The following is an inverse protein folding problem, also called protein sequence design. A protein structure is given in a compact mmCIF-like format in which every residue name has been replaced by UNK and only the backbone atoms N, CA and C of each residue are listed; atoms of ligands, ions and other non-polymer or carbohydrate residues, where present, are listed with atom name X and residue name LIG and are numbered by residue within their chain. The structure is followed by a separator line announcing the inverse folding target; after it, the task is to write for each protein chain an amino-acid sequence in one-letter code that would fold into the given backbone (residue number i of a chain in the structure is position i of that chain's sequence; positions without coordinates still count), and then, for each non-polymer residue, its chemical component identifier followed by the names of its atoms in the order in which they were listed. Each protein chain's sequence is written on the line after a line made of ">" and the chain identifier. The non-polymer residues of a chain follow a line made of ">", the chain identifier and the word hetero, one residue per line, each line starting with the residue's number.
data_IF_255614160388
#
_entry.id   IF_255614160388
#
_cell.length_a   1.000
_cell.length_b   1.000
_cell.length_c   1.000
_cell.angle_alpha   90.00
_cell.angle_beta   90.00
_cell.angle_gamma   90.00
#
_symmetry.space_group_name_H-M   'P 1'
#
loop_
_entity.id
_entity.type
_entity.pdbx_description
1 polymer ?
#
# COMPACT_ATOMS: atom_id res chain seq x y z
N UNK A 1 -23.69 0.75 -37.00
CA UNK A 1 -23.45 1.80 -36.76
C UNK A 1 -22.47 1.68 -35.02
N UNK A 2 -21.42 1.04 -35.16
CA UNK A 2 -21.06 0.91 -34.38
C UNK A 2 -19.66 1.50 -33.67
N UNK A 3 -20.20 2.00 -32.46
CA UNK A 3 -19.05 2.38 -31.82
C UNK A 3 -17.96 1.70 -30.53
N UNK A 4 -16.77 1.84 -31.29
CA UNK A 4 -15.54 1.51 -30.78
C UNK A 4 -15.84 2.26 -29.60
N UNK A 5 -15.78 1.75 -28.21
CA UNK A 5 -15.38 2.16 -27.05
C UNK A 5 -14.15 1.73 -26.32
N UNK A 6 -12.71 2.62 -27.13
CA UNK A 6 -11.60 2.61 -26.33
C UNK A 6 -11.60 1.68 -24.65
N UNK A 7 -11.26 0.56 -24.53
CA UNK A 7 -10.92 0.46 -22.93
C UNK A 7 -11.57 -0.79 -21.88
N UNK A 8 -12.12 -1.88 -23.08
CA UNK A 8 -12.74 -3.07 -21.83
C UNK A 8 -11.62 -3.22 -22.30
N UNK A 9 -10.50 -3.90 -20.79
CA UNK A 9 -9.86 -4.94 -20.72
C UNK A 9 -10.71 -6.13 -20.51
N UNK A 10 -10.81 -6.97 -21.25
CA UNK A 10 -11.93 -8.24 -21.55
C UNK A 10 -11.29 -9.57 -20.13
N UNK A 11 -9.89 -9.08 -19.19
CA UNK A 11 -9.18 -9.86 -18.95
C UNK A 11 -9.39 -9.30 -17.05
N UNK A 12 -9.46 -10.21 -16.17
CA UNK A 12 -10.42 -10.42 -14.94
C UNK A 12 -9.37 -9.16 -14.38
N UNK A 13 -9.35 -8.87 -13.64
CA UNK A 13 -8.87 -7.91 -12.34
C UNK A 13 -7.64 -7.90 -12.31
N UNK A 14 -6.79 -6.80 -12.62
CA UNK A 14 -5.26 -6.71 -12.71
C UNK A 14 -4.77 -7.22 -11.20
N UNK A 15 -4.03 -8.25 -11.53
CA UNK A 15 -3.29 -8.48 -10.11
C UNK A 15 -3.60 -10.03 -9.37
N UNK A 16 -4.70 -10.55 -10.56
CA UNK A 16 -4.61 -11.96 -9.94
C UNK A 16 -3.59 -12.86 -10.08
N UNK A 17 -2.95 -12.81 -11.01
CA UNK A 17 -2.07 -13.86 -11.10
C UNK A 17 -0.60 -13.40 -10.94
N UNK A 18 0.01 -12.33 -10.62
CA UNK A 18 1.25 -11.90 -10.09
C UNK A 18 1.69 -10.87 -11.30
N UNK A 19 1.11 -10.63 -12.05
CA UNK A 19 1.07 -10.14 -13.31
C UNK A 19 0.39 -8.48 -13.41
N UNK A 20 1.30 -7.28 -13.82
CA UNK A 20 0.27 -6.21 -14.30
C UNK A 20 0.76 -5.54 -15.79
N UNK A 21 0.07 -5.17 -15.93
CA UNK A 21 0.09 -4.39 -17.40
C UNK A 21 1.13 -3.40 -17.32
N UNK A 22 2.08 -2.80 -17.64
CA UNK A 22 3.42 -2.13 -17.56
C UNK A 22 3.46 -1.11 -19.49
N UNK A 23 3.21 -0.29 -19.58
CA UNK A 23 3.37 0.36 -20.84
C UNK A 23 2.12 -0.66 -21.70
N UNK A 24 1.18 -1.02 -21.66
CA UNK A 24 0.93 -2.39 -22.31
C UNK A 24 1.66 -3.65 -22.20
N UNK A 25 2.72 -3.85 -21.69
CA UNK A 25 2.89 -5.24 -21.73
C UNK A 25 2.53 -6.05 -20.64
N UNK A 26 2.50 -7.19 -20.29
CA UNK A 26 2.39 -7.97 -19.53
C UNK A 26 3.22 -8.31 -19.06
N UNK A 27 3.77 -7.72 -17.61
CA UNK A 27 5.03 -7.88 -16.62
C UNK A 27 4.92 -8.30 -15.30
N UNK A 28 5.40 -8.69 -14.72
CA UNK A 28 5.86 -9.37 -13.45
C UNK A 28 5.38 -8.05 -12.15
N UNK A 29 4.56 -8.48 -11.34
CA UNK A 29 4.50 -7.27 -10.32
C UNK A 29 5.26 -7.51 -9.28
N UNK A 30 6.32 -7.08 -9.61
CA UNK A 30 7.46 -6.68 -8.37
C UNK A 30 6.77 -5.18 -7.30
N UNK A 31 5.80 -4.96 -7.70
CA UNK A 31 5.39 -3.76 -6.67
C UNK A 31 6.39 -2.93 -6.50
N UNK A 32 6.35 -1.67 -5.21
CA UNK A 32 7.27 -0.86 -5.04
C UNK A 32 8.59 -1.90 -4.91
N UNK A 33 8.28 -2.49 -4.24
CA UNK A 33 10.20 -3.25 -3.99
C UNK A 33 10.75 -3.51 -5.07
N UNK A 34 10.71 -3.74 -6.47
CA UNK A 34 10.85 -3.71 -7.85
C UNK A 34 11.62 -2.29 -7.66
N UNK A 35 10.37 -1.12 -7.73
CA UNK A 35 10.71 0.72 -8.09
C UNK A 35 11.94 1.17 -7.45
N UNK A 36 12.08 0.56 -5.93
CA UNK A 36 13.02 0.85 -4.69
C UNK A 36 14.63 0.49 -5.39
N UNK A 37 14.32 -1.01 -5.80
CA UNK A 37 15.71 -1.82 -6.36
C UNK A 37 15.99 -0.81 -7.95
N UNK A 38 15.05 -0.74 -8.42
CA UNK A 38 15.74 -0.40 -9.63
C UNK A 38 16.00 0.96 -9.71
N UNK A 39 15.55 2.07 -8.79
CA UNK A 39 15.49 3.45 -8.60
C UNK A 39 17.13 3.45 -8.18
N UNK A 40 17.76 2.57 -6.94
CA UNK A 40 18.79 2.12 -6.16
C UNK A 40 19.67 2.23 -7.76
N UNK A 41 19.52 1.56 -8.37
CA UNK A 41 20.34 0.60 -9.31
C UNK A 41 20.57 2.33 -10.21
N UNK A 42 19.69 2.77 -11.05
CA UNK A 42 19.92 3.77 -11.61
C UNK A 42 20.84 5.08 -10.87
N UNK A 43 20.28 5.33 -9.97
CA UNK A 43 20.49 6.45 -8.90
C UNK A 43 22.26 6.21 -9.15
N UNK A 44 22.88 4.65 -8.48
CA UNK A 44 24.05 4.52 -8.51
C UNK A 44 25.12 4.60 -10.04
N UNK A 45 23.98 4.16 -11.41
CA UNK A 45 24.93 4.28 -12.42
C UNK A 45 24.78 6.24 -12.94
N UNK A 46 23.60 6.83 -12.63
CA UNK A 46 23.71 8.35 -12.57
C UNK A 46 24.76 8.88 -12.10
N UNK A 47 24.97 8.55 -10.92
CA UNK A 47 26.14 9.23 -10.01
C UNK A 47 27.83 8.98 -10.64
N UNK A 48 27.37 8.00 -10.99
CA UNK A 48 28.75 7.31 -11.74
C UNK A 48 29.56 7.77 -12.96
N UNK A 49 28.49 7.83 -13.95
CA UNK A 49 28.85 7.76 -15.18
C UNK A 49 28.56 9.37 -15.79
N UNK A 50 27.63 10.10 -15.10
CA UNK A 50 26.68 11.28 -15.62
C UNK A 50 27.87 12.33 -16.26
N UNK A 51 28.68 12.59 -15.21
CA UNK A 51 29.99 13.15 -15.62
C UNK A 51 31.52 12.74 -16.36
N UNK A 52 31.05 11.61 -17.12
CA UNK A 52 32.21 10.97 -17.46
C UNK A 52 32.67 11.45 -18.75
N UNK A 53 34.02 11.68 -19.41
CA UNK A 53 34.14 12.49 -20.46
C UNK A 53 34.48 11.20 -21.57
N UNK A 54 33.59 10.97 -22.27
CA UNK A 54 34.09 9.78 -23.42
C UNK A 54 35.05 10.66 -24.33
N UNK A 55 35.99 9.76 -25.26
CA UNK A 55 36.33 10.25 -26.54
C UNK A 55 35.70 10.97 -27.53
N UNK A 56 36.14 11.57 -28.09
CA UNK A 56 35.63 13.01 -29.27
C UNK A 56 34.48 12.20 -29.99
N UNK A 57 34.79 11.25 -30.32
CA UNK A 57 33.95 10.46 -31.16
C UNK A 57 32.80 9.64 -30.63
N UNK A 58 32.55 9.80 -29.51
CA UNK A 58 31.31 9.52 -28.98
C UNK A 58 31.58 10.39 -27.76
N UNK A 59 31.31 12.02 -28.51
CA UNK A 59 31.10 13.26 -27.30
C UNK A 59 29.63 13.44 -27.43
N UNK A 60 29.23 12.71 -28.42
CA UNK A 60 27.21 12.81 -28.74
C UNK A 60 26.48 12.12 -27.26
N UNK A 61 26.84 11.08 -27.02
CA UNK A 61 26.37 9.98 -25.84
C UNK A 61 27.23 10.34 -24.36
N UNK A 62 27.50 11.35 -24.05
CA UNK A 62 28.00 11.99 -22.87
C UNK A 62 26.60 12.34 -21.98
N UNK A 63 26.62 12.57 -20.69
CA UNK A 63 25.89 12.82 -19.83
C UNK A 63 24.76 11.54 -19.77
N UNK A 64 23.27 12.47 -19.82
CA UNK A 64 22.12 11.69 -19.50
C UNK A 64 22.04 10.34 -20.25
N UNK A 65 22.48 10.79 -21.84
CA UNK A 65 22.54 9.48 -22.85
C UNK A 65 23.61 8.24 -22.82
N UNK A 66 24.54 8.60 -22.19
CA UNK A 66 25.52 7.60 -21.27
C UNK A 66 25.05 6.81 -20.26
N UNK A 67 24.22 7.52 -19.70
CA UNK A 67 23.50 6.89 -18.11
C UNK A 67 22.26 6.10 -18.81
N UNK A 68 21.55 6.29 -20.12
CA UNK A 68 20.56 5.62 -19.96
C UNK A 68 20.76 4.45 -21.10
N UNK A 69 21.91 4.54 -21.56
CA UNK A 69 22.65 3.92 -22.73
C UNK A 69 23.52 2.49 -21.69
N UNK A 70 24.13 2.86 -20.65
CA UNK A 70 24.41 1.71 -19.59
C UNK A 70 23.13 0.75 -18.90
N UNK A 71 22.12 1.83 -18.19
CA UNK A 71 21.20 1.65 -17.70
C UNK A 71 20.38 0.23 -18.37
N UNK A 72 19.82 0.51 -19.79
CA UNK A 72 19.31 -0.42 -20.52
C UNK A 72 19.88 -1.76 -20.57
N UNK A 73 20.93 -1.68 -20.58
CA UNK A 73 22.28 -3.05 -20.81
C UNK A 73 22.07 -3.91 -19.47
N UNK A 74 22.35 -3.19 -18.27
CA UNK A 74 22.48 -3.72 -16.77
C UNK A 74 20.95 -4.10 -16.46
N UNK A 75 19.76 -3.21 -17.72
CA UNK A 75 18.56 -4.20 -17.04
C UNK A 75 17.77 -5.42 -17.51
N UNK A 76 18.88 -5.59 -19.00
CA UNK A 76 18.64 -6.86 -19.19
C UNK A 76 18.78 -7.95 -18.53
N UNK A 77 20.19 -7.85 -17.98
CA UNK A 77 19.95 -9.21 -16.77
C UNK A 77 19.59 -9.30 -15.58
N UNK A 78 19.37 -8.04 -15.12
CA UNK A 78 18.38 -7.78 -13.70
C UNK A 78 16.69 -8.19 -14.11
N UNK A 79 16.54 -8.01 -15.16
CA UNK A 79 15.08 -8.77 -15.63
C UNK A 79 14.84 -10.37 -15.58
N UNK A 80 16.54 -10.95 -16.58
CA UNK A 80 16.32 -12.23 -16.09
C UNK A 80 16.17 -12.80 -15.15
N UNK A 81 16.98 -12.09 -14.10
CA UNK A 81 17.09 -12.39 -12.80
C UNK A 81 15.74 -12.56 -12.27
N UNK A 82 15.10 -11.36 -12.07
CA UNK A 82 13.82 -10.74 -11.81
C UNK A 82 12.77 -12.26 -11.77
N UNK A 83 12.56 -12.59 -13.17
CA UNK A 83 11.71 -13.62 -13.81
C UNK A 83 11.87 -14.85 -13.12
N UNK A 84 13.24 -15.23 -12.36
CA UNK A 84 13.71 -16.54 -11.82
C UNK A 84 13.44 -16.54 -10.28
N UNK A 85 14.09 -15.11 -9.74
CA UNK A 85 14.07 -15.18 -8.31
C UNK A 85 12.62 -14.47 -7.92
N UNK A 86 11.74 -13.90 -8.26
CA UNK A 86 10.52 -13.34 -8.16
C UNK A 86 9.60 -13.98 -8.02
N UNK A 87 9.71 -15.24 -8.81
CA UNK A 87 8.67 -16.34 -8.53
C UNK A 87 8.68 -17.71 -7.01
N UNK A 88 9.83 -17.07 -6.34
CA UNK A 88 9.89 -17.99 -5.30
C UNK A 88 9.53 -16.41 -4.13
N UNK A 89 9.98 -15.23 -4.63
CA UNK A 89 9.35 -14.69 -3.42
C UNK A 89 7.91 -14.26 -3.53
N UNK A 90 7.06 -14.19 -4.31
CA UNK A 90 5.64 -14.40 -4.96
C UNK A 90 5.15 -15.32 -4.09
N UNK A 91 5.31 -16.65 -4.02
CA UNK A 91 4.91 -18.21 -3.08
C UNK A 91 5.06 -17.52 -1.66
N UNK A 92 6.38 -16.75 -1.11
CA UNK A 92 6.52 -16.57 0.21
C UNK A 92 5.53 -15.48 0.59
N UNK A 93 5.04 -14.60 -0.11
CA UNK A 93 4.34 -13.23 -0.16
C UNK A 93 2.81 -13.78 -0.07
N UNK A 94 2.96 -15.24 -0.97
CA UNK A 94 1.20 -15.50 -0.87
C UNK A 94 0.94 -16.28 -0.52
N UNK A 95 1.92 -17.39 0.38
CA UNK A 95 1.74 -18.26 1.81
C UNK A 95 1.51 -17.41 3.03
N UNK A 96 1.74 -15.98 3.41
CA UNK A 96 1.59 -15.22 4.39
C UNK A 96 -0.18 -14.59 4.19
N UNK A 97 -0.57 -14.26 3.35
CA UNK A 97 -1.75 -14.32 2.53
C UNK A 97 -2.90 -14.73 2.86
N UNK A 98 -2.28 -16.13 2.14
CA UNK A 98 -3.61 -17.13 2.72
C UNK A 98 -3.11 -17.36 4.10
N UNK A 99 -2.74 -17.53 4.88
CA UNK A 99 -2.18 -17.44 6.28
C UNK A 99 -3.05 -16.93 7.22
N UNK A 100 -2.80 -15.14 6.52
CA UNK A 100 -3.74 -13.90 7.31
C UNK A 100 -5.12 -14.91 7.15
N UNK A 101 -5.68 -14.81 6.01
CA UNK A 101 -6.89 -15.03 5.88
C UNK A 101 -7.57 -16.25 6.24
N UNK A 102 -7.28 -17.00 6.94
CA UNK A 102 -7.67 -18.14 7.22
C UNK A 102 -7.30 -18.03 8.88
N UNK A 103 -6.88 -17.30 9.55
CA UNK A 103 -6.72 -17.29 11.03
C UNK A 103 -7.36 -16.54 11.83
N UNK A 104 -8.50 -16.24 11.08
CA UNK A 104 -9.71 -15.41 11.67
C UNK A 104 -9.30 -14.01 12.19
N UNK A 105 -9.61 -14.22 13.72
CA UNK A 105 -9.13 -12.71 14.22
C UNK A 105 -7.70 -12.47 14.97
N UNK A 106 -6.75 -13.54 14.83
CA UNK A 106 -5.04 -13.59 14.96
C UNK A 106 -5.08 -13.47 12.96
N UNK A 107 -5.44 -13.74 12.26
CA UNK A 107 -5.19 -13.03 10.57
C UNK A 107 -5.93 -11.72 10.52
N UNK A 108 -6.45 -10.87 10.59
CA UNK A 108 -7.13 -9.49 11.00
C UNK A 108 -6.37 -8.91 11.70
N UNK A 109 -5.39 -9.12 12.92
CA UNK A 109 -4.45 -8.27 13.65
C UNK A 109 -2.92 -8.02 12.75
N UNK A 110 -3.01 -9.35 12.52
CA UNK A 110 -1.79 -9.30 11.64
C UNK A 110 -1.94 -8.70 10.49
N UNK A 111 -2.86 -8.75 9.46
CA UNK A 111 -3.42 -7.79 8.71
C UNK A 111 -3.14 -6.27 8.92
N UNK A 112 -4.17 -5.92 10.03
CA UNK A 112 -3.78 -4.52 10.41
C UNK A 112 -2.09 -4.03 10.93
N UNK A 113 -1.65 -5.04 11.98
CA UNK A 113 0.00 -4.56 11.79
C UNK A 113 1.06 -5.22 10.38
N UNK A 114 0.53 -5.43 10.21
CA UNK A 114 1.72 -5.63 9.05
C UNK A 114 1.24 -4.46 7.84
N UNK A 115 -0.24 -3.93 7.54
CA UNK A 115 -0.24 -2.67 6.50
C UNK A 115 -0.12 -1.61 7.15
N UNK A 116 0.08 -1.37 8.76
CA UNK A 116 0.60 -0.22 9.27
C UNK A 116 2.25 -0.18 9.28
N UNK A 117 2.56 -1.56 10.00
CA UNK A 117 3.50 -1.56 10.16
C UNK A 117 5.02 -1.30 8.85
N UNK A 118 4.72 -1.51 7.86
CA UNK A 118 4.90 -1.46 6.85
C UNK A 118 4.62 -0.37 5.85
N UNK A 119 4.24 0.79 6.06
CA UNK A 119 4.08 1.63 5.20
C UNK A 119 5.39 2.75 4.75
N UNK A 120 6.52 2.78 5.96
CA UNK A 120 7.64 3.21 5.23
C UNK A 120 8.37 2.95 4.49
N UNK A 121 8.27 1.67 4.20
CA UNK A 121 9.18 0.86 3.26
C UNK A 121 7.93 0.78 1.89
N UNK A 122 6.48 1.58 1.92
CA UNK A 122 5.20 0.68 0.70
C UNK A 122 5.26 -1.08 0.64
N UNK A 123 5.76 -1.69 1.42
CA UNK A 123 5.79 -3.10 1.36
C UNK A 123 4.05 -3.27 1.99
N UNK A 124 3.39 -2.47 2.59
CA UNK A 124 2.06 -2.26 2.98
C UNK A 124 0.63 -3.06 1.75
N UNK A 125 1.81 -2.69 0.77
CA UNK A 125 0.97 -3.10 -0.45
C UNK A 125 0.51 -5.02 -0.84
N UNK A 126 1.62 -5.60 -0.48
CA UNK A 126 1.69 -6.52 -1.03
C UNK A 126 0.91 -7.20 0.42
N UNK A 127 0.01 -6.67 1.55
CA UNK A 127 -0.74 -7.54 2.40
C UNK A 127 -2.02 -7.05 2.05
N UNK A 128 -2.48 -5.40 1.83
CA UNK A 128 -3.62 -5.18 1.42
C UNK A 128 -4.15 -5.48 -0.09
N UNK A 129 -3.35 -5.00 -0.89
CA UNK A 129 -4.03 -4.95 -2.20
C UNK A 129 -4.56 -6.11 -2.73
N UNK A 130 -3.74 -7.68 -2.62
CA UNK A 130 -4.55 -9.08 -2.78
C UNK A 130 -5.56 -9.18 -2.29
N UNK A 131 -5.89 -8.71 -0.65
CA UNK A 131 -7.12 -9.27 -0.16
C UNK A 131 -8.40 -8.36 -0.80
N UNK A 132 -7.87 -6.74 -0.85
CA UNK A 132 -8.98 -5.95 -0.99
C UNK A 132 -9.05 -5.98 -2.15
N UNK A 133 -8.58 -5.80 -3.36
CA UNK A 133 -8.37 -6.23 -4.82
C UNK A 133 -8.07 -6.69 -5.62
N UNK A 134 -8.16 -7.95 -4.79
CA UNK A 134 -7.46 -9.23 -5.37
C UNK A 134 -7.95 -10.97 -4.94
N UNK A 135 -7.74 -11.87 -5.96
CA UNK A 135 -8.20 -12.65 -5.25
C UNK A 135 -8.48 -13.78 -4.17
N UNK A 136 -7.18 -13.07 -3.38
CA UNK A 136 -6.63 -13.82 -1.93
C UNK A 136 -8.06 -14.18 -1.02
N UNK A 137 -9.03 -13.28 -0.98
CA UNK A 137 -10.07 -13.32 0.46
C UNK A 137 -11.22 -14.04 -0.39
N UNK A 138 -11.67 -13.37 -1.72
CA UNK A 138 -12.61 -13.58 -2.51
C UNK A 138 -12.09 -13.51 -4.19
N UNK A 139 -13.26 -13.75 -4.85
CA UNK A 139 -12.42 -13.85 -6.22
C UNK A 139 -12.18 -12.52 -7.22
N UNK A 140 -12.95 -11.54 -6.63
CA UNK A 140 -13.13 -10.13 -7.15
C UNK A 140 -12.26 -9.05 -6.26
N UNK A 141 -11.95 -9.43 -5.07
CA UNK A 141 -11.25 -8.40 -3.94
C UNK A 141 -12.45 -8.13 -3.09
N UNK A 142 -12.17 -7.79 -1.94
CA UNK A 142 -13.37 -7.47 -1.03
C UNK A 142 -14.20 -6.43 -1.20
N UNK A 143 -13.24 -5.34 -1.65
CA UNK A 143 -13.71 -4.05 -2.20
C UNK A 143 -14.84 -3.69 -3.21
N UNK A 144 -14.56 -4.76 -3.91
CA UNK A 144 -15.67 -5.33 -5.22
C UNK A 144 -16.97 -5.92 -4.89
N UNK A 145 -16.51 -7.15 -4.03
CA UNK A 145 -17.74 -8.51 -3.28
C UNK A 145 -18.65 -7.40 -2.59
N UNK A 146 -18.06 -6.34 -1.55
CA UNK A 146 -18.88 -5.38 -0.87
C UNK A 146 -19.85 -4.72 -1.59
N UNK A 147 -19.16 -3.58 -2.54
CA UNK A 147 -20.01 -2.77 -3.61
C UNK A 147 -21.09 -3.51 -4.39
N UNK A 148 -21.20 -4.69 -5.42
CA UNK A 148 -21.78 -5.68 -5.96
C UNK A 148 -22.84 -6.32 -4.98
N UNK A 149 -22.57 -5.80 -3.82
CA UNK A 149 -23.65 -6.95 -3.01
C UNK A 149 -24.49 -6.06 -1.51
N UNK A 150 -24.15 -4.72 -1.72
CA UNK A 150 -24.52 -3.80 -0.95
C UNK A 150 -25.90 -3.87 -0.33
N UNK A 151 -26.99 -4.30 -1.17
CA UNK A 151 -28.25 -3.84 -1.04
C UNK A 151 -28.40 -5.21 -0.76
N UNK A 152 -27.96 -6.10 -1.23
CA UNK A 152 -28.31 -7.80 -0.07
C UNK A 152 -27.71 -7.42 1.39
N UNK A 153 -26.79 -7.05 1.48
CA UNK A 153 -25.96 -7.03 2.72
C UNK A 153 -27.12 -6.11 4.17
N UNK A 154 -27.76 -5.17 2.76
CA UNK A 154 -28.51 -4.39 4.07
C UNK A 154 -30.00 -4.53 3.92
N UNK A 155 -30.69 -5.80 3.21
CA UNK A 155 -31.75 -6.71 3.37
C UNK A 155 -31.39 -7.48 4.51
N UNK A 156 -30.47 -7.82 5.02
CA UNK A 156 -30.20 -9.34 5.37
C UNK A 156 -30.60 -9.16 6.72
N UNK A 157 -31.38 -10.10 7.10
CA UNK A 157 -31.39 -9.75 8.92
C UNK A 157 -30.31 -10.75 9.50
N UNK A 158 -29.27 -11.37 8.81
CA UNK A 158 -27.90 -12.23 9.33
C UNK A 158 -26.71 -11.20 9.44
N UNK A 159 -26.41 -11.49 10.47
CA UNK A 159 -24.81 -10.17 11.49
C UNK A 159 -24.10 -10.52 9.55
N UNK A 160 -23.18 -9.08 10.06
CA UNK A 160 -22.68 -9.21 8.68
C UNK A 160 -21.21 -9.93 8.67
N UNK A 161 -21.08 -10.53 9.71
CA UNK A 161 -19.77 -11.72 10.25
C UNK A 161 -20.17 -12.76 9.31
N UNK A 162 -21.10 -13.21 9.21
CA UNK A 162 -21.89 -13.96 8.52
C UNK A 162 -21.60 -14.33 6.78
N UNK A 163 -21.68 -12.95 6.61
CA UNK A 163 -22.17 -12.72 5.38
C UNK A 163 -20.69 -12.02 4.34
N UNK A 164 -19.79 -11.50 5.01
CA UNK A 164 -18.62 -11.17 4.58
C UNK A 164 -17.26 -10.53 5.27
N UNK A 165 -16.72 -10.89 5.18
CA UNK A 165 -14.85 -10.98 5.44
C UNK A 165 -14.52 -9.76 6.55
N UNK A 166 -15.72 -9.11 7.02
CA UNK A 166 -15.35 -7.54 6.90
C UNK A 166 -14.09 -7.06 7.84
N UNK A 167 -13.74 -7.78 8.97
CA UNK A 167 -12.81 -7.70 9.47
C UNK A 167 -11.49 -7.52 8.72
N UNK A 168 -11.22 -7.67 7.64
CA UNK A 168 -10.23 -7.37 7.11
C UNK A 168 -10.30 -5.61 6.25
N UNK A 169 -11.61 -5.34 6.58
CA UNK A 169 -12.06 -3.84 5.73
C UNK A 169 -12.20 -2.56 7.00
N UNK A 170 -11.46 -3.07 7.84
CA UNK A 170 -11.44 -2.35 9.43
C UNK A 170 -10.68 -0.81 9.60
N UNK A 171 -9.82 -1.30 8.35
CA UNK A 171 -8.38 -0.20 8.84
C UNK A 171 -8.59 1.35 9.14
N UNK A 172 -9.72 2.02 8.02
CA UNK A 172 -10.32 3.42 8.44
C UNK A 172 -10.78 3.86 9.59
N UNK A 173 -10.74 3.09 10.59
CA UNK A 173 -10.70 3.24 12.25
C UNK A 173 -9.45 4.00 12.73
N UNK A 174 -7.89 2.97 12.60
CA UNK A 174 -6.89 3.50 12.77
C UNK A 174 -6.57 4.63 12.04
N UNK A 175 -6.99 4.73 10.65
CA UNK A 175 -6.26 6.11 10.21
C UNK A 175 -7.40 7.02 10.64
N UNK A 176 -9.00 6.85 10.93
CA UNK A 176 -10.00 8.34 11.81
C UNK A 176 -8.94 8.47 13.28
N UNK A 177 -9.56 7.61 13.81
CA UNK A 177 -9.81 7.52 14.98
C UNK A 177 -7.69 7.86 15.89
N UNK A 178 -6.69 7.01 15.10
CA UNK A 178 -5.34 6.80 15.44
C UNK A 178 -4.76 7.98 15.15
N UNK A 179 -5.18 8.68 14.14
CA UNK A 179 -4.74 9.61 13.48
C UNK A 179 -4.96 10.81 14.53
N UNK A 180 -6.45 11.17 14.79
CA UNK A 180 -7.25 12.19 15.90
C UNK A 180 -6.38 12.02 17.45
N UNK A 181 -6.08 10.94 17.84
CA UNK A 181 -4.83 10.62 19.01
C UNK A 181 -3.82 11.43 18.87
N UNK A 182 -3.33 11.15 18.01
CA UNK A 182 -1.70 11.62 17.61
C UNK A 182 -2.12 12.56 17.79
N UNK A 183 -2.50 13.26 16.32
CA UNK A 183 -2.61 15.08 16.70
C UNK A 183 -2.75 15.82 18.16
N UNK A 184 -3.86 14.77 18.83
CA UNK A 184 -3.92 15.76 19.83
C UNK A 184 -2.85 15.57 21.10
N UNK A 185 -2.22 14.38 20.88
CA UNK A 185 -0.90 14.41 21.76
C UNK A 185 -0.04 14.95 21.37
N UNK A 186 0.11 15.13 20.31
CA UNK A 186 1.55 16.13 19.94
C UNK A 186 0.81 17.69 20.05
N UNK A 187 -0.35 18.23 19.85
CA UNK A 187 -0.87 19.00 19.90
C UNK A 187 -1.06 19.53 21.55
N UNK A 188 -1.26 18.77 22.40
CA UNK A 188 -1.14 18.86 23.93
C UNK A 188 0.40 18.66 24.52
N UNK A 189 1.07 18.14 24.24
CA UNK A 189 2.55 18.15 24.33
C UNK A 189 3.50 19.45 23.81
N UNK A 190 2.54 19.74 22.95
CA UNK A 190 3.71 21.37 22.51
C UNK A 190 3.90 22.51 23.29
N UNK A 191 5.09 23.10 23.35
CA UNK A 191 5.17 24.01 24.46
C UNK A 191 4.28 25.11 23.76
N UNK A 192 3.43 26.06 24.28
CA UNK A 192 2.51 26.67 24.35
C UNK A 192 2.91 27.96 23.48
N UNK A 193 3.99 28.56 23.33
CA UNK A 193 4.49 29.48 22.27
C UNK A 193 4.31 28.82 20.89
N UNK A 194 4.72 27.85 21.00
CA UNK A 194 4.69 26.87 19.62
C UNK A 194 3.23 26.40 19.12
N UNK A 195 2.33 26.32 19.96
CA UNK A 195 0.77 25.52 19.85
C UNK A 195 0.44 25.55 18.23
N UNK A 196 0.17 27.35 17.70
CA UNK A 196 -0.37 27.69 17.05
C UNK A 196 0.58 27.36 15.51
N UNK A 197 1.61 27.76 16.09
CA UNK A 197 2.40 26.31 14.23
C UNK A 197 2.63 25.36 14.07
N UNK A 198 2.30 24.02 15.36
CA UNK A 198 1.85 22.93 15.37
C UNK A 198 0.38 22.60 14.78
N UNK A 199 -0.38 23.38 15.43
CA UNK A 199 -1.77 23.46 14.72
C UNK A 199 -1.99 23.34 13.30
N UNK A 200 -1.56 24.47 12.85
CA UNK A 200 -1.29 25.16 11.39
C UNK A 200 -1.13 23.84 10.70
N UNK A 201 -0.10 23.62 10.86
CA UNK A 201 0.17 21.68 10.44
C UNK A 201 -0.66 20.56 10.67
N UNK A 202 -0.89 20.50 11.89
CA UNK A 202 -1.89 19.34 12.66
C UNK A 202 -2.88 19.17 12.01
N UNK A 203 -3.78 20.38 11.98
CA UNK A 203 -5.32 20.73 11.31
C UNK A 203 -5.28 20.06 10.23
N UNK A 204 -4.55 20.10 9.39
CA UNK A 204 -4.91 19.53 7.69
C UNK A 204 -4.06 18.25 7.54
N UNK A 205 -3.40 18.17 8.27
CA UNK A 205 -3.02 16.76 7.74
C UNK A 205 -3.72 15.70 8.36
N UNK A 206 -4.33 15.82 9.62
CA UNK A 206 -5.47 15.10 10.09
C UNK A 206 -6.60 14.71 9.68
N UNK A 207 -7.38 16.39 9.02
CA UNK A 207 -8.43 16.56 8.59
C UNK A 207 -8.09 14.90 6.99
N UNK A 208 -7.13 15.36 6.41
CA UNK A 208 -6.72 14.43 5.66
C UNK A 208 -6.43 13.03 5.73
N UNK A 209 -6.24 12.89 6.70
CA UNK A 209 -6.20 11.33 7.10
C UNK A 209 -8.18 11.29 7.70
N UNK A 210 -9.08 11.66 7.88
CA UNK A 210 -9.78 11.46 8.46
C UNK A 210 -11.00 10.99 7.26
N UNK A 211 -10.60 12.25 6.26
CA UNK A 211 -11.81 12.45 5.24
C UNK A 211 -10.88 11.58 3.93
N UNK A 212 -9.57 11.46 4.00
CA UNK A 212 -9.27 10.65 2.88
C UNK A 212 -9.03 9.14 2.83
N UNK A 213 -8.22 9.36 4.34
CA UNK A 213 -7.67 7.92 4.59
C UNK A 213 -6.26 7.94 4.84
N UNK A 214 -5.74 9.16 4.05
CA UNK A 214 -4.64 9.25 4.08
C UNK A 214 -3.59 9.77 4.78
N UNK A 215 -2.53 9.11 5.51
CA UNK A 215 -1.95 9.27 7.27
C UNK A 215 -1.15 9.55 6.94
N UNK A 216 0.19 9.69 5.70
CA UNK A 216 1.24 9.37 5.48
C UNK A 216 1.99 10.65 6.11
N UNK A 217 0.81 12.36 5.83
CA UNK A 217 1.62 13.42 5.94
C UNK A 217 1.11 13.50 7.37
N UNK A 218 0.68 12.63 8.58
CA UNK A 218 0.69 12.83 9.59
C UNK A 218 1.51 12.35 10.35
N UNK A 219 1.34 10.57 9.84
CA UNK A 219 2.71 9.56 10.61
C UNK A 219 3.60 10.03 10.26
N UNK A 220 4.64 10.56 8.78
CA UNK A 220 6.01 10.80 8.77
C UNK A 220 6.73 11.88 9.44
N UNK A 221 5.79 12.78 10.52
CA UNK A 221 6.38 13.72 10.91
C UNK A 221 6.72 12.93 12.36
N UNK A 222 6.51 12.20 12.85
CA UNK A 222 7.14 11.34 14.08
C UNK A 222 7.75 10.30 13.43
N UNK A 223 7.64 9.33 12.58
CA UNK A 223 7.69 8.33 11.65
C UNK A 223 9.68 8.30 11.80
N UNK A 224 10.42 9.04 11.45
CA UNK A 224 11.75 9.07 11.36
C UNK A 224 12.24 9.76 12.25
N UNK A 225 11.38 10.51 13.21
CA UNK A 225 12.14 11.41 14.59
C UNK A 225 12.13 9.58 15.77
N UNK A 226 10.88 9.03 15.67
CA UNK A 226 10.79 8.32 17.04
C UNK A 226 9.77 6.98 16.04
N UNK A 227 11.04 6.10 16.03
CA UNK A 227 10.26 5.06 14.94
C UNK A 227 9.32 3.51 15.79
N UNK A 228 9.71 3.60 17.04
CA UNK A 228 9.46 3.16 17.72
C UNK A 228 8.01 3.25 18.47
N UNK A 229 7.15 5.03 18.13
CA UNK A 229 6.43 5.07 18.48
C UNK A 229 5.27 4.99 17.26
N UNK A 230 5.71 4.37 16.11
CA UNK A 230 4.73 3.83 14.79
C UNK A 230 4.82 2.62 14.73
N UNK A 231 5.74 1.85 15.54
CA UNK A 231 5.48 0.51 16.04
C UNK A 231 3.89 0.63 17.12
N UNK A 232 4.47 1.02 18.07
CA UNK A 232 3.21 1.58 18.64
C UNK A 232 1.87 1.58 18.34
N UNK A 233 1.69 2.48 17.72
CA UNK A 233 0.97 2.96 16.34
C UNK A 233 0.09 1.85 16.15
N UNK A 234 0.67 1.17 15.37
CA UNK A 234 0.70 -0.37 14.42
C UNK A 234 0.07 -1.23 15.32
N UNK A 235 0.71 -1.54 16.57
CA UNK A 235 0.07 -2.32 17.39
C UNK A 235 -1.43 -1.70 17.96
N UNK A 236 -1.08 -0.85 18.35
CA UNK A 236 -2.59 -0.01 18.76
C UNK A 236 -3.61 -0.35 17.75
N UNK A 237 -3.65 0.13 16.22
CA UNK A 237 -4.66 0.00 14.91
C UNK A 237 -4.94 -1.30 14.83
N UNK A 238 -4.22 -2.19 15.07
CA UNK A 238 -4.13 -3.94 14.48
C UNK A 238 -5.10 -4.32 15.83
N UNK A 239 -4.79 -3.74 17.09
CA UNK A 239 -5.75 -4.57 18.32
C UNK A 239 -6.69 -3.48 18.16
N UNK A 240 -7.39 -2.75 18.26
CA UNK A 240 -8.28 -2.17 18.03
C UNK A 240 -9.04 -2.28 16.58
N UNK A 241 -9.04 -2.34 15.80
CA UNK A 241 -9.77 -3.69 14.14
C UNK A 241 -9.76 -4.73 15.05
N UNK A 242 -9.30 -5.32 15.60
CA UNK A 242 -9.21 -6.79 15.82
C UNK A 242 -10.71 -6.79 17.05
N UNK A 243 -10.32 -5.76 18.04
CA UNK A 243 -11.61 -5.38 18.88
C UNK A 243 -13.15 -5.21 18.71
N UNK A 244 -12.49 -4.14 17.26
CA UNK A 244 -13.72 -4.13 16.86
C UNK A 244 -14.76 -4.94 16.11
N UNK A 245 -14.18 -6.09 15.27
CA UNK A 245 -14.29 -7.21 14.71
C UNK A 245 -15.35 -8.14 15.83
N UNK A 246 -14.60 -8.44 17.10
CA UNK A 246 -14.89 -9.44 18.01
C UNK A 246 -15.84 -8.78 19.28
N UNK A 247 -16.22 -7.39 18.79
CA UNK A 247 -17.19 -6.71 19.81
C UNK A 247 -18.61 -6.80 18.98
N UNK A 248 -18.09 -7.04 17.45
CA UNK A 248 -19.11 -6.26 16.86
C UNK A 248 -20.17 -5.12 16.93
N UNK A 249 -18.60 -4.27 17.21
CA UNK A 249 -19.46 -2.72 17.09
C UNK A 249 -18.99 -2.12 15.90
N UNK A 250 -19.95 -2.27 15.08
CA UNK A 250 -20.29 -1.81 13.79
C UNK A 250 -21.01 -0.05 13.96
N UNK A 251 -20.03 0.63 13.82
CA UNK A 251 -20.28 2.09 13.14
C UNK A 251 -19.70 2.62 11.90
N UNK A 252 -20.54 2.17 10.72
CA UNK A 252 -21.10 2.98 9.66
C UNK A 252 -19.42 3.78 8.80
N UNK A 253 -18.42 3.14 9.30
CA UNK A 253 -17.22 3.55 8.58
C UNK A 253 -16.65 2.46 8.01
N UNK A 254 -17.38 1.26 7.84
CA UNK A 254 -16.34 -0.26 7.06
C UNK A 254 -15.72 0.06 5.91
N UNK A 255 -16.32 1.20 5.21
CA UNK A 255 -15.83 1.14 3.77
C UNK A 255 -15.70 2.84 3.42
N UNK A 256 -15.74 3.66 3.93
CA UNK A 256 -14.80 5.04 3.84
C UNK A 256 -13.68 5.34 2.95
N UNK A 257 -12.62 4.46 3.76
CA UNK A 257 -11.18 4.41 3.17
C UNK A 257 -10.64 3.25 2.82
#
# INVERSE_FOLDING_TARGET
>A
MATHVWGKSKKGVENATGLKAIAGIETLDTNILGAIIISRIITWIHNRYYSKRLPEMLGVFQGLTFVVTISFFVMLPIAAITCVVWLTLQHGIASIQYFIVASGHVGVWLYHFLERVLVPTGLHHFIYAPIEVGPVAVNHGLKAEWLQHLNQFAESNKPLKEQFPYGFMLQGNGKVFGCLGIALAMYATTPKDNRKKVAALLIPTTLTAIVAGITEPLEFTFLFIAPYLFVLHAILAATMDTLSMALVLLGIWVVVC
#
